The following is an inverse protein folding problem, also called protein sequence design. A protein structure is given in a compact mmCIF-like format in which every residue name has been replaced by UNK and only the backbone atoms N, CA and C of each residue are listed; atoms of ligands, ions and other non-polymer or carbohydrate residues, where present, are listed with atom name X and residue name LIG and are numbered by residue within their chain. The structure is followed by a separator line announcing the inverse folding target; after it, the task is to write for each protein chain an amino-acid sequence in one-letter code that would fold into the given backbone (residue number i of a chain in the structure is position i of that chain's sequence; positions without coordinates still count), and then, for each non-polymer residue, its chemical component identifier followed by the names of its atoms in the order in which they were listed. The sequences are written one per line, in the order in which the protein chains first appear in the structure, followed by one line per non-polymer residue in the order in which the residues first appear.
data_IF_112956224282
#
_entry.id   IF_112956224282
#
_cell.length_a   1.000
_cell.length_b   1.000
_cell.length_c   1.000
_cell.angle_alpha   90.00
_cell.angle_beta   90.00
_cell.angle_gamma   90.00
#
_symmetry.space_group_name_H-M   'P 1'
#
loop_
_entity.id
_entity.type
_entity.pdbx_description
1 polymer ?
#
# COMPACT_ATOMS: atom_id res chain seq x y z
N UNK A 1 13.91 8.60 11.46
CA UNK A 1 13.16 7.42 12.45
C UNK A 1 13.96 5.84 11.42
N UNK A 2 13.96 5.20 12.14
CA UNK A 2 14.62 3.63 11.35
C UNK A 2 13.63 3.48 10.73
N UNK A 3 13.49 2.29 9.68
CA UNK A 3 12.86 1.42 9.15
C UNK A 3 11.95 0.68 10.07
N UNK A 4 12.52 -0.17 11.19
CA UNK A 4 12.10 -0.72 12.18
C UNK A 4 11.51 -0.38 13.13
N UNK A 5 11.63 0.89 13.50
CA UNK A 5 10.95 1.71 14.45
C UNK A 5 9.59 2.04 13.91
N UNK A 6 9.61 2.60 12.43
CA UNK A 6 8.41 3.03 11.46
C UNK A 6 7.47 1.90 11.82
N UNK A 7 7.43 0.72 11.32
CA UNK A 7 7.32 -0.33 11.34
C UNK A 7 6.53 -0.91 12.89
N UNK A 8 7.42 -0.64 13.83
CA UNK A 8 6.66 -0.94 15.25
C UNK A 8 5.83 0.10 16.02
N UNK A 9 5.98 1.49 15.46
CA UNK A 9 5.26 2.58 15.72
C UNK A 9 3.85 2.35 14.83
N UNK A 10 3.46 1.96 13.44
CA UNK A 10 2.58 1.40 13.00
C UNK A 10 1.85 0.39 13.73
N UNK A 11 2.39 -0.88 14.19
CA UNK A 11 2.25 -2.05 14.46
C UNK A 11 1.12 -1.42 15.97
N UNK A 12 2.21 -0.66 17.10
CA UNK A 12 1.60 -0.17 18.16
C UNK A 12 0.32 0.59 18.03
N UNK A 13 0.40 1.52 17.21
CA UNK A 13 -0.57 2.71 16.71
C UNK A 13 -2.08 1.59 16.70
N UNK A 14 -1.79 0.99 16.36
CA UNK A 14 -3.73 0.19 15.56
C UNK A 14 -3.21 -0.72 16.55
N UNK A 15 -2.62 -1.69 17.60
CA UNK A 15 -2.82 -1.88 18.80
C UNK A 15 -3.69 -1.29 19.98
N UNK A 16 -2.93 -0.33 20.19
CA UNK A 16 -3.63 1.03 20.84
C UNK A 16 -5.24 1.07 20.50
N UNK A 17 -5.62 0.63 19.62
CA UNK A 17 -7.04 0.77 18.75
C UNK A 17 -7.98 -0.18 19.05
N UNK A 18 -7.26 -1.02 19.50
CA UNK A 18 -8.14 -2.54 19.66
C UNK A 18 -8.06 -3.82 18.55
N UNK A 19 -6.65 -3.36 17.63
CA UNK A 19 -6.60 -4.35 16.68
C UNK A 19 -5.86 -5.37 17.01
N UNK A 20 -5.81 -6.35 16.75
CA UNK A 20 -4.73 -7.88 16.78
C UNK A 20 -3.83 -7.76 16.40
N UNK A 21 -2.49 -7.71 16.82
CA UNK A 21 -1.20 -7.82 15.92
C UNK A 21 -0.75 -8.77 15.43
N UNK A 22 -1.15 -9.06 14.70
CA UNK A 22 -1.08 -10.65 13.53
C UNK A 22 0.31 -10.54 12.62
N UNK A 23 0.87 -11.71 12.76
CA UNK A 23 2.08 -12.52 12.33
C UNK A 23 1.93 -12.44 10.73
N UNK A 24 3.04 -11.72 10.30
CA UNK A 24 3.03 -11.60 8.69
C UNK A 24 3.06 -13.11 8.24
N UNK A 25 2.06 -13.12 7.09
CA UNK A 25 1.99 -14.91 6.80
C UNK A 25 3.06 -15.15 6.13
N UNK A 26 3.45 -16.75 5.35
CA UNK A 26 4.69 -16.88 4.22
C UNK A 26 4.56 -15.83 3.45
N UNK A 27 5.15 -16.35 2.21
CA UNK A 27 5.44 -15.41 0.64
C UNK A 27 4.79 -16.50 0.27
N UNK A 28 4.65 -18.12 0.18
CA UNK A 28 4.09 -18.52 -0.69
C UNK A 28 2.68 -19.23 0.28
N UNK A 29 1.38 -18.81 -0.56
CA UNK A 29 0.03 -19.28 -0.19
C UNK A 29 -0.04 -20.68 0.18
N UNK A 30 -0.68 -20.82 1.40
CA UNK A 30 -0.67 -22.46 1.72
C UNK A 30 -1.99 -23.06 0.78
N UNK A 31 -2.90 -21.96 0.76
CA UNK A 31 -4.48 -22.59 0.72
C UNK A 31 -4.84 -21.88 -0.22
N UNK A 32 -4.57 -20.88 -1.22
CA UNK A 32 -5.41 -20.26 -2.38
C UNK A 32 -4.26 -20.28 -3.82
N UNK A 33 -4.93 -21.25 -4.36
CA UNK A 33 -4.13 -21.88 -5.69
C UNK A 33 -4.33 -20.49 -6.96
N UNK A 34 -4.71 -19.10 -6.62
CA UNK A 34 -5.35 -18.35 -7.73
C UNK A 34 -3.79 -17.36 -7.84
N UNK A 35 -3.10 -17.41 -6.09
CA UNK A 35 -2.06 -16.94 -5.89
C UNK A 35 -0.63 -17.42 -6.00
N UNK A 36 0.26 -16.80 -7.11
CA UNK A 36 1.73 -17.41 -7.33
C UNK A 36 2.41 -16.97 -5.53
N UNK A 37 2.35 -16.19 -5.16
CA UNK A 37 3.22 -15.18 -3.86
C UNK A 37 1.91 -14.34 -3.20
N UNK A 38 2.08 -14.39 -1.88
CA UNK A 38 1.35 -13.21 -0.97
C UNK A 38 2.03 -11.82 -1.47
N UNK A 39 0.94 -10.95 -2.05
CA UNK A 39 1.37 -9.67 -3.05
C UNK A 39 0.64 -8.45 -2.12
N UNK A 40 0.10 -9.01 -0.91
CA UNK A 40 -0.70 -7.83 0.17
C UNK A 40 -1.07 -8.19 1.15
N UNK A 41 -1.17 -7.35 2.40
CA UNK A 41 -1.35 -8.00 3.62
C UNK A 41 -2.85 -8.47 3.83
N UNK A 42 -3.60 -8.36 3.25
CA UNK A 42 -5.05 -8.96 2.97
C UNK A 42 -5.39 -10.43 3.18
N UNK A 43 -4.46 -11.02 2.05
CA UNK A 43 -4.18 -12.53 1.37
C UNK A 43 -4.31 -13.31 2.64
N UNK A 44 -3.89 -13.15 3.66
CA UNK A 44 -4.09 -14.52 4.61
C UNK A 44 -5.69 -13.71 5.32
N UNK A 45 -6.40 -13.08 5.21
CA UNK A 45 -7.43 -12.86 5.67
C UNK A 45 -8.72 -12.89 4.43
N UNK A 46 -8.73 -12.92 3.50
CA UNK A 46 -9.02 -13.64 2.21
C UNK A 46 -10.60 -14.01 2.50
N UNK A 47 -10.47 -15.06 3.50
CA UNK A 47 -11.87 -16.20 3.35
C UNK A 47 -12.13 -15.40 5.17
N UNK A 48 -11.79 -14.26 5.65
CA UNK A 48 -12.66 -14.22 6.64
C UNK A 48 -13.54 -12.38 5.91
N UNK A 49 -12.67 -12.30 4.70
CA UNK A 49 -13.73 -10.77 4.38
C UNK A 49 -14.57 -11.67 3.27
N UNK A 50 -14.38 -13.12 3.16
CA UNK A 50 -15.58 -14.15 2.07
C UNK A 50 -16.56 -14.32 2.98
N UNK A 51 -16.61 -14.19 4.67
CA UNK A 51 -17.24 -14.89 5.43
C UNK A 51 -17.51 -16.28 5.86
N UNK A 52 -16.11 -16.88 4.84
CA UNK A 52 -15.96 -18.07 5.46
C UNK A 52 -15.29 -18.45 6.43
N UNK A 53 -14.35 -17.33 7.13
CA UNK A 53 -13.52 -18.07 8.30
C UNK A 53 -14.23 -16.48 9.14
N UNK A 54 -13.64 -16.81 10.46
CA UNK A 54 -14.37 -16.38 11.63
C UNK A 54 -12.76 -16.35 12.54
N UNK A 55 -12.63 -15.04 13.16
CA UNK A 55 -11.63 -14.98 13.70
C UNK A 55 -11.99 -14.43 15.41
N UNK A 56 -11.00 -14.62 16.79
CA UNK A 56 -11.51 -14.04 17.84
C UNK A 56 -11.70 -13.01 17.56
N UNK A 57 -10.52 -11.97 16.95
CA UNK A 57 -10.93 -10.52 16.60
C UNK A 57 -11.64 -10.05 15.72
N UNK A 58 -12.13 -8.88 15.44
CA UNK A 58 -13.11 -8.34 14.21
C UNK A 58 -11.97 -7.14 13.84
N UNK A 59 -11.18 -7.18 14.39
CA UNK A 59 -9.56 -5.93 14.24
C UNK A 59 -8.43 -6.28 13.87
N UNK A 60 -7.54 -5.97 12.96
CA UNK A 60 -5.87 -6.85 12.95
C UNK A 60 -5.29 -5.90 12.59
N UNK A 61 -3.56 -5.98 12.62
CA UNK A 61 -2.89 -5.05 12.25
C UNK A 61 -1.79 -6.09 12.30
N UNK A 62 -0.98 -5.92 10.67
CA UNK A 62 -0.16 -6.93 10.24
C UNK A 62 1.24 -5.69 9.69
N UNK A 63 2.70 -6.36 9.53
CA UNK A 63 3.50 -5.50 8.15
C UNK A 63 3.98 -7.18 7.46
N UNK A 64 3.38 -6.83 6.53
CA UNK A 64 3.10 -8.25 5.45
C UNK A 64 4.31 -8.09 4.99
N UNK A 65 5.38 -9.32 5.05
CA UNK A 65 6.38 -9.25 4.22
C UNK A 65 5.51 -9.72 2.70
N UNK A 66 5.21 -9.00 1.53
CA UNK A 66 5.07 -9.12 -0.10
C UNK A 66 6.30 -9.42 -0.77
N UNK A 67 5.46 -9.87 -2.25
CA UNK A 67 6.33 -10.42 -3.01
C UNK A 67 5.48 -10.10 -4.64
N UNK A 68 5.88 -9.03 -5.04
CA UNK A 68 5.39 -8.70 -6.51
C UNK A 68 5.81 -9.38 -7.69
N UNK A 69 6.64 -10.17 -8.16
CA UNK A 69 7.11 -10.79 -9.38
C UNK A 69 6.27 -11.54 -10.32
N UNK A 70 5.12 -11.65 -10.27
CA UNK A 70 4.30 -12.09 -11.18
C UNK A 70 2.65 -12.44 -11.19
N UNK A 71 2.12 -12.60 -12.10
CA UNK A 71 0.52 -12.61 -11.75
C UNK A 71 -0.01 -11.36 -12.03
N UNK A 72 -0.93 -10.83 -11.24
CA UNK A 72 -1.96 -9.75 -11.42
C UNK A 72 -1.01 -8.63 -10.89
N UNK A 73 0.03 -8.36 -10.12
CA UNK A 73 0.88 -7.53 -9.58
C UNK A 73 2.07 -7.99 -10.02
N UNK A 74 2.96 -7.23 -10.79
CA UNK A 74 4.41 -7.63 -11.12
C UNK A 74 4.68 -6.57 -11.29
N UNK A 75 6.33 -5.84 -10.25
CA UNK A 75 6.90 -4.91 -10.35
C UNK A 75 8.10 -5.20 -10.76
N UNK A 76 8.48 -6.41 -11.25
CA UNK A 76 9.76 -6.83 -11.78
C UNK A 76 10.75 -6.25 -12.80
N UNK A 77 10.15 -5.49 -13.54
CA UNK A 77 10.56 -4.52 -14.71
C UNK A 77 10.93 -3.02 -14.21
N UNK A 78 10.63 -2.87 -13.09
CA UNK A 78 10.62 -1.32 -12.80
C UNK A 78 11.32 -1.45 -11.46
N UNK A 79 12.35 -2.34 -11.64
CA UNK A 79 12.72 -2.59 -10.24
C UNK A 79 14.53 -1.82 -10.98
N UNK A 80 15.04 -0.99 -10.40
CA UNK A 80 16.24 -0.49 -10.20
C UNK A 80 16.02 0.91 -11.55
N UNK A 81 14.73 0.57 -11.88
CA UNK A 81 14.19 2.51 -12.71
C UNK A 81 13.56 3.15 -12.41
N UNK A 82 12.81 3.00 -11.47
CA UNK A 82 12.17 3.93 -10.58
C UNK A 82 12.09 4.03 -8.92
N UNK A 83 12.22 5.00 -8.14
CA UNK A 83 12.54 5.24 -6.88
C UNK A 83 11.39 4.66 -5.76
N UNK A 84 10.53 3.89 -6.60
CA UNK A 84 9.69 3.47 -5.71
C UNK A 84 9.06 1.99 -5.41
N UNK A 85 9.86 1.16 -6.75
CA UNK A 85 9.03 -0.07 -6.91
C UNK A 85 10.27 -1.38 -6.13
N UNK A 86 9.90 -2.20 -5.75
CA UNK A 86 10.59 -3.31 -5.59
C UNK A 86 9.92 -5.18 -5.75
N UNK A 87 10.57 -5.84 -5.68
CA UNK A 87 10.19 -7.09 -6.25
C UNK A 87 9.58 -7.45 -4.29
N UNK A 88 10.18 -7.30 -3.18
CA UNK A 88 9.87 -7.70 -2.09
C UNK A 88 9.68 -6.46 -1.58
N UNK A 89 8.73 -6.43 -0.50
CA UNK A 89 8.44 -5.19 0.11
C UNK A 89 7.63 -5.23 1.34
N UNK A 90 7.70 -4.61 2.63
CA UNK A 90 6.65 -4.69 3.38
C UNK A 90 5.54 -4.24 3.01
N UNK A 91 4.28 -4.70 3.43
CA UNK A 91 2.92 -3.88 3.27
C UNK A 91 1.84 -3.50 5.14
N UNK A 92 2.85 -2.72 5.81
CA UNK A 92 1.77 -2.31 6.82
C UNK A 92 -0.18 -2.23 6.70
N UNK A 93 -0.48 -2.84 7.24
CA UNK A 93 -2.03 -2.78 6.81
C UNK A 93 -2.69 -2.89 8.48
N UNK A 94 -3.98 -2.02 8.44
CA UNK A 94 -5.32 -2.07 9.18
C UNK A 94 -5.99 -3.32 8.37
N UNK A 95 -7.02 -4.04 9.22
CA UNK A 95 -8.24 -4.24 8.69
C UNK A 95 -8.97 -4.53 9.73
N UNK A 96 -10.66 -4.43 9.00
CA UNK A 96 -11.44 -4.67 9.61
C UNK A 96 -12.75 -5.51 8.98
N UNK A 97 -13.18 -6.41 9.90
CA UNK A 97 -13.86 -7.59 9.31
C UNK A 97 -14.90 -7.08 9.60
N UNK A 98 -15.97 -6.09 9.52
CA UNK A 98 -17.51 -5.83 9.86
C UNK A 98 -17.62 -5.37 10.96
N UNK A 99 -16.34 -4.45 11.45
CA UNK A 99 -16.23 -3.51 12.53
C UNK A 99 -16.97 -2.40 11.97
N UNK A 100 -15.53 -1.70 11.88
CA UNK A 100 -15.48 -0.07 11.93
C UNK A 100 -15.34 0.02 9.97
N UNK A 101 -15.47 1.26 9.11
CA UNK A 101 -15.77 1.33 8.10
C UNK A 101 -14.90 2.81 7.32
N UNK A 102 -15.31 3.35 6.67
CA UNK A 102 -14.71 4.24 5.79
C UNK A 102 -14.34 5.32 6.76
N UNK A 103 -15.20 5.86 7.53
CA UNK A 103 -15.16 7.02 8.53
C UNK A 103 -13.96 6.99 9.46
N UNK A 104 -13.70 5.94 9.91
CA UNK A 104 -12.48 5.77 11.46
C UNK A 104 -11.22 4.97 10.69
N UNK A 105 -11.40 4.30 9.34
CA UNK A 105 -10.47 4.11 8.68
C UNK A 105 -9.43 5.17 8.24
N UNK A 106 -10.18 6.20 7.40
CA UNK A 106 -9.64 7.40 7.38
C UNK A 106 -8.93 8.19 8.58
N UNK A 107 -9.69 8.51 9.12
CA UNK A 107 -8.99 9.04 10.45
C UNK A 107 -8.34 8.29 10.98
N UNK A 108 -8.31 6.78 11.27
CA UNK A 108 -7.07 6.13 11.58
C UNK A 108 -5.48 6.47 11.02
N UNK A 109 -5.66 6.68 9.61
CA UNK A 109 -4.75 6.79 8.82
C UNK A 109 -4.44 8.39 8.67
N UNK A 110 -5.02 8.98 8.52
CA UNK A 110 -4.84 10.64 9.12
C UNK A 110 -3.82 10.72 10.12
N UNK A 111 -4.56 10.16 11.52
CA UNK A 111 -4.08 10.70 12.17
C UNK A 111 -2.77 10.03 12.70
N UNK A 112 -2.01 8.66 11.96
CA UNK A 112 -1.15 8.11 12.03
C UNK A 112 -0.06 9.10 11.31
N UNK A 113 -0.45 9.49 10.18
CA UNK A 113 0.47 10.17 9.15
C UNK A 113 0.38 11.45 10.20
N UNK A 114 -0.07 12.24 10.30
CA UNK A 114 0.00 14.03 10.81
C UNK A 114 -0.12 13.84 12.05
N UNK A 115 -0.16 13.24 12.96
CA UNK A 115 -0.05 13.53 14.65
C UNK A 115 1.16 12.35 14.90
N UNK A 116 1.21 11.46 14.87
CA UNK A 116 2.42 10.28 14.95
C UNK A 116 3.63 10.74 14.29
N UNK A 117 3.25 10.26 13.05
CA UNK A 117 4.61 10.66 11.84
C UNK A 117 4.96 11.87 11.69
N UNK A 118 3.76 12.94 12.30
CA UNK A 118 4.59 14.29 12.10
C UNK A 118 4.72 14.64 10.89
N UNK A 119 3.55 14.11 9.88
CA UNK A 119 3.79 14.48 8.27
C UNK A 119 3.00 16.26 8.40
N UNK A 120 3.67 16.58 7.65
CA UNK A 120 3.00 18.17 7.31
C UNK A 120 1.69 17.64 6.36
N UNK A 121 0.15 18.15 6.77
CA UNK A 121 -0.81 17.96 5.80
C UNK A 121 -0.85 18.55 4.49
N UNK A 122 -0.27 19.78 4.58
CA UNK A 122 0.08 20.28 3.48
C UNK A 122 0.74 19.46 2.27
N UNK A 123 1.60 18.80 2.39
CA UNK A 123 2.20 18.10 1.38
C UNK A 123 1.19 16.99 1.26
N UNK A 124 -0.03 16.09 1.73
CA UNK A 124 -0.58 15.19 1.59
C UNK A 124 -1.87 15.14 0.74
N UNK A 125 -2.15 14.27 -0.11
CA UNK A 125 -3.08 14.33 -1.56
C UNK A 125 -3.83 13.39 -0.98
N UNK A 126 -5.16 13.43 -1.48
CA UNK A 126 -6.04 12.20 -1.43
C UNK A 126 -6.88 11.94 -2.75
N UNK A 127 -6.98 10.74 -3.06
CA UNK A 127 -7.82 10.00 -4.40
C UNK A 127 -8.79 9.55 -4.00
N UNK A 128 -10.33 9.26 -4.63
CA UNK A 128 -11.02 8.55 -4.26
C UNK A 128 -12.06 7.94 -5.32
N UNK A 129 -12.46 7.04 -5.32
CA UNK A 129 -13.12 6.36 -6.69
C UNK A 129 -14.43 7.60 -7.25
N UNK A 130 -14.53 7.65 -8.16
CA UNK A 130 -15.47 8.91 -8.50
C UNK A 130 -16.94 8.81 -8.16
N UNK A 131 -17.11 7.31 -8.03
CA UNK A 131 -18.50 7.41 -7.34
C UNK A 131 -18.79 7.29 -6.26
N UNK A 132 -17.71 7.51 -5.24
CA UNK A 132 -17.44 7.52 -3.88
C UNK A 132 -17.59 8.85 -2.89
N UNK A 133 -19.09 9.11 -2.91
CA UNK A 133 -19.12 10.58 -2.37
C UNK A 133 -18.94 10.48 -1.08
N UNK A 134 -19.09 9.74 -0.40
CA UNK A 134 -19.27 9.30 1.20
C UNK A 134 -17.28 9.53 1.74
N UNK A 135 -16.91 8.85 0.68
CA UNK A 135 -14.88 8.93 0.73
C UNK A 135 -14.57 10.33 0.36
N UNK A 136 -15.46 11.09 -0.28
CA UNK A 136 -14.62 12.48 -1.13
C UNK A 136 -15.46 13.63 0.34
N UNK A 137 -16.49 12.94 0.60
CA UNK A 137 -17.34 13.84 1.64
C UNK A 137 -16.20 13.82 3.26
N UNK A 138 -16.10 12.83 3.47
CA UNK A 138 -15.30 12.22 4.56
C UNK A 138 -13.52 13.40 4.74
N UNK A 139 -12.68 13.10 3.38
CA UNK A 139 -11.66 13.84 3.37
C UNK A 139 -11.98 15.42 3.06
N UNK A 140 -12.92 16.02 2.53
CA UNK A 140 -12.77 17.25 2.30
C UNK A 140 -13.94 18.36 2.99
N UNK A 141 -14.76 17.78 3.91
CA UNK A 141 -15.79 18.03 5.10
C UNK A 141 -15.32 17.77 6.21
N UNK A 142 -15.00 16.36 6.87
CA UNK A 142 -14.54 16.18 8.20
C UNK A 142 -12.94 16.25 7.88
N UNK A 143 -12.27 15.51 7.65
CA UNK A 143 -10.78 15.65 7.91
C UNK A 143 -10.41 17.12 7.32
N UNK A 144 -11.16 17.70 6.35
CA UNK A 144 -10.47 19.09 6.00
C UNK A 144 -9.69 18.78 4.44
N UNK A 145 -9.25 18.06 4.38
CA UNK A 145 -8.00 17.84 3.03
C UNK A 145 -8.92 19.12 1.94
N UNK A 146 -8.35 20.38 1.28
CA UNK A 146 -8.60 21.35 0.20
C UNK A 146 -9.22 20.33 -0.59
N UNK A 147 -10.54 20.66 -1.18
CA UNK A 147 -10.93 20.38 -2.18
C UNK A 147 -9.86 19.83 -3.96
N UNK A 148 -8.86 20.73 -3.91
CA UNK A 148 -8.07 20.79 -4.48
C UNK A 148 -6.90 19.50 -5.02
N UNK A 149 -7.14 19.17 -3.63
CA UNK A 149 -6.19 18.01 -3.13
C UNK A 149 -7.03 16.71 -2.67
N UNK A 150 -7.87 16.45 -3.19
CA UNK A 150 -8.94 14.92 -3.06
C UNK A 150 -9.07 15.03 -4.47
N UNK A 151 -8.78 14.15 -5.34
CA UNK A 151 -9.30 14.11 -6.49
C UNK A 151 -9.79 12.87 -6.75
N UNK A 152 -11.06 12.99 -7.94
CA UNK A 152 -11.54 11.81 -8.23
C UNK A 152 -10.92 10.80 -9.04
N UNK A 153 -11.24 9.84 -9.14
CA UNK A 153 -10.39 9.09 -10.24
C UNK A 153 -11.83 7.39 -10.68
N UNK A 154 -11.39 7.96 -12.31
CA UNK A 154 -12.60 7.12 -12.58
C UNK A 154 -12.39 5.48 -13.06
N UNK A 155 -13.14 4.79 -13.53
CA UNK A 155 -12.37 3.80 -14.58
C UNK A 155 -11.55 4.23 -15.63
N UNK A 156 -10.56 3.48 -16.03
CA UNK A 156 -9.74 4.27 -17.46
C UNK A 156 -10.28 4.30 -18.85
N UNK A 157 -10.01 5.10 -19.49
CA UNK A 157 -10.96 5.28 -20.53
C UNK A 157 -10.59 4.05 -21.68
N UNK A 158 -11.77 3.32 -22.16
CA UNK A 158 -12.01 2.01 -22.84
C UNK A 158 -12.26 1.26 -22.22
N UNK A 159 -11.67 1.13 -20.75
CA UNK A 159 -11.95 -0.29 -19.63
C UNK A 159 -13.27 -0.29 -19.27
N UNK A 160 -13.14 -1.86 -19.23
CA UNK A 160 -14.43 -2.57 -18.24
C UNK A 160 -14.80 -1.67 -17.31
N UNK A 161 -16.05 -1.44 -16.48
CA UNK A 161 -16.02 -0.74 -15.24
C UNK A 161 -15.50 -1.86 -14.42
N UNK A 162 -14.98 -1.07 -13.22
CA UNK A 162 -14.26 -1.47 -11.93
C UNK A 162 -12.22 -1.59 -12.82
N UNK A 163 -11.69 -0.84 -13.72
CA UNK A 163 -10.82 -1.27 -13.74
C UNK A 163 -9.72 0.37 -13.49
N UNK A 164 -9.89 1.00 -12.57
CA UNK A 164 -9.58 1.98 -11.67
C UNK A 164 -8.21 1.71 -10.86
N UNK A 165 -7.74 2.82 -10.92
CA UNK A 165 -6.62 2.95 -9.37
C UNK A 165 -7.26 3.09 -8.28
N UNK A 166 -8.61 3.36 -8.52
CA UNK A 166 -9.43 3.67 -7.11
C UNK A 166 -10.03 2.50 -7.08
N UNK A 167 -10.15 1.60 -7.79
CA UNK A 167 -11.11 0.30 -7.58
C UNK A 167 -10.16 -0.82 -7.61
N UNK A 168 -9.68 -1.19 -5.96
CA UNK A 168 -8.44 -2.52 -5.72
C UNK A 168 -9.04 -4.07 -5.41
N UNK A 169 -8.70 -4.67 -6.30
CA UNK A 169 -8.94 -6.30 -6.51
C UNK A 169 -7.26 -6.93 -6.44
N UNK A 170 -7.83 -7.84 -5.53
CA UNK A 170 -6.44 -8.91 -5.27
C UNK A 170 -5.80 -9.76 -6.16
N UNK A 171 -6.88 -10.37 -7.00
CA UNK A 171 -6.56 -11.03 -7.99
C UNK A 171 -7.54 -10.78 -9.06
N UNK A 172 -7.74 -12.10 -9.91
CA UNK A 172 -9.21 -11.61 -11.11
C UNK A 172 -10.23 -11.98 -10.22
N UNK A 173 -10.12 -13.22 -9.13
CA UNK A 173 -11.06 -13.39 -8.52
C UNK A 173 -10.97 -12.70 -7.44
N UNK A 174 -12.30 -12.73 -6.26
CA UNK A 174 -12.15 -12.68 -4.97
C UNK A 174 -12.40 -11.00 -3.92
N UNK A 175 -12.39 -10.77 -2.90
CA UNK A 175 -12.56 -9.43 -2.49
C UNK A 175 -11.82 -8.47 -3.28
N UNK A 176 -12.71 -7.68 -3.05
CA UNK A 176 -12.61 -6.02 -3.94
C UNK A 176 -13.82 -4.80 -3.15
N UNK A 177 -13.51 -3.84 -4.11
CA UNK A 177 -14.11 -2.65 -3.49
C UNK A 177 -13.50 -1.43 -4.19
N UNK A 178 -14.24 0.01 -3.99
CA UNK A 178 -13.74 1.09 -3.81
C UNK A 178 -12.53 1.31 -2.93
N UNK A 179 -11.58 2.43 -3.37
CA UNK A 179 -10.56 2.45 -2.26
C UNK A 179 -9.97 3.90 -2.11
N UNK A 180 -9.73 4.95 -1.58
CA UNK A 180 -8.99 5.54 -1.18
C UNK A 180 -8.04 5.80 -0.66
N UNK A 181 -6.80 6.56 -1.68
CA UNK A 181 -5.54 6.40 -1.56
C UNK A 181 -4.65 7.66 -1.13
N UNK A 182 -3.75 7.89 -0.64
CA UNK A 182 -2.77 9.30 0.17
C UNK A 182 -1.84 9.30 -0.18
N UNK A 183 -1.44 10.31 -0.53
CA UNK A 183 0.16 10.39 -1.46
C UNK A 183 0.69 11.38 -0.92
N UNK A 184 1.78 11.77 -0.90
CA UNK A 184 3.06 12.62 -0.32
C UNK A 184 3.93 13.14 -1.66
N UNK A 185 3.78 15.23 -1.27
CA UNK A 185 4.45 15.50 -2.04
C UNK A 185 5.87 15.94 -2.16
N UNK A 186 6.43 15.09 -2.76
CA UNK A 186 8.42 15.43 -2.59
C UNK A 186 9.00 16.64 -2.85
N UNK A 187 8.34 17.41 -3.15
CA UNK A 187 8.12 18.81 -3.79
C UNK A 187 8.55 18.64 -5.37
N UNK A 188 8.57 20.40 -5.25
CA UNK A 188 9.34 20.81 -6.71
C UNK A 188 10.55 20.21 -7.46
N UNK A 189 11.69 19.89 -6.38
CA UNK A 189 12.75 19.78 -7.10
C UNK A 189 12.19 18.22 -7.82
N UNK A 190 11.86 17.44 -7.87
CA UNK A 190 11.18 16.19 -8.29
C UNK A 190 10.23 16.06 -9.39
N UNK A 191 10.73 15.91 -10.60
CA UNK A 191 9.75 15.69 -11.82
C UNK A 191 8.21 14.80 -11.33
N UNK A 192 6.96 14.92 -11.60
CA UNK A 192 5.58 14.93 -11.86
C UNK A 192 4.50 15.46 -11.66
N UNK A 193 3.78 15.52 -11.62
CA UNK A 193 2.48 15.61 -11.33
C UNK A 193 1.42 14.98 -10.42
N UNK A 194 0.26 15.95 -9.82
CA UNK A 194 -0.30 15.30 -9.01
C UNK A 194 -1.53 14.14 -9.33
N UNK A 195 -2.22 12.89 -8.92
CA UNK A 195 -2.71 11.81 -8.99
C UNK A 195 -3.57 12.42 -10.03
N UNK A 196 -4.05 11.87 -11.16
CA UNK A 196 -4.80 12.35 -12.23
C UNK A 196 -4.68 13.03 -13.18
N UNK A 197 -2.92 13.94 -13.36
CA UNK A 197 -2.93 14.76 -14.08
C UNK A 197 -1.71 13.66 -15.31
N UNK A 198 -1.66 14.43 -16.67
CA UNK A 198 -0.90 13.89 -16.85
C UNK A 198 0.65 13.39 -16.66
N UNK A 199 1.34 14.20 -15.86
CA UNK A 199 2.74 13.75 -15.07
C UNK A 199 2.21 13.07 -13.95
N UNK A 200 0.96 11.98 -13.78
CA UNK A 200 0.80 11.31 -12.22
C UNK A 200 2.44 9.91 -12.11
N UNK A 201 1.96 9.56 -13.06
CA UNK A 201 3.43 8.56 -13.11
C UNK A 201 4.97 9.12 -11.95
N UNK A 202 5.07 10.32 -12.50
CA UNK A 202 6.60 10.83 -12.05
C UNK A 202 6.65 10.45 -10.49
N UNK A 203 7.71 10.72 -10.34
CA UNK A 203 8.33 10.27 -8.33
C UNK A 203 7.87 10.84 -7.85
N UNK A 204 7.33 12.73 -8.00
CA UNK A 204 6.99 13.50 -7.50
C UNK A 204 5.86 13.48 -6.12
N UNK A 205 4.87 12.83 -6.68
CA UNK A 205 3.97 12.35 -5.52
C UNK A 205 3.61 11.00 -5.68
N UNK A 206 3.97 10.37 -4.64
CA UNK A 206 4.19 9.02 -4.18
C UNK A 206 2.94 8.33 -3.45
N UNK A 207 2.48 7.30 -4.07
CA UNK A 207 1.31 6.97 -3.52
C UNK A 207 1.92 6.13 -1.81
N UNK A 208 1.19 6.81 -0.28
CA UNK A 208 2.05 6.12 0.61
C UNK A 208 1.08 5.31 1.22
N UNK A 209 -0.09 5.34 1.42
CA UNK A 209 -1.40 4.34 1.92
C UNK A 209 -2.45 4.14 0.99
N UNK A 210 -2.75 3.22 0.63
CA UNK A 210 -4.30 3.14 -0.06
C UNK A 210 -5.23 1.93 1.05
N UNK A 211 -6.71 2.87 0.79
CA UNK A 211 -7.32 2.37 1.65
C UNK A 211 -8.83 1.83 0.75
N UNK A 212 -8.81 0.50 1.16
CA UNK A 212 -9.84 -0.44 0.42
C UNK A 212 -10.90 -0.59 1.22
N UNK A 213 -11.67 0.18 0.47
CA UNK A 213 -13.35 -0.65 1.39
C UNK A 213 -14.17 -2.03 0.66
N UNK A 214 -13.47 -2.45 1.13
CA UNK A 214 -14.43 -4.36 0.33
C UNK A 214 -15.45 -4.14 1.13
N UNK A 215 -16.35 -3.85 -0.23
CA UNK A 215 -17.67 -4.46 -0.78
C UNK A 215 -18.09 -5.19 -1.06
N UNK A 216 -17.36 -5.68 -1.94
CA UNK A 216 -17.52 -7.14 -3.40
C UNK A 216 -16.91 -7.90 -3.01
N UNK A 217 -17.58 -9.12 -3.67
CA UNK A 217 -16.45 -10.42 -4.13
C UNK A 217 -16.68 -10.47 -5.58
N UNK A 218 -15.63 -10.54 -6.68
CA UNK A 218 -14.99 -11.00 -7.90
C UNK A 218 -15.45 -12.14 -8.41
N UNK A 219 -16.03 -13.17 -8.93
CA UNK A 219 -16.23 -14.33 -8.81
C UNK A 219 -15.48 -14.95 -10.74
N UNK A 220 -15.16 -16.09 -11.08
CA UNK A 220 -14.54 -15.76 -12.94
C UNK A 220 -15.04 -15.66 -13.47
N UNK A 221 -16.19 -15.83 -14.07
CA UNK A 221 -17.35 -14.98 -14.80
C UNK A 221 -17.14 -13.48 -14.97
N UNK A 222 -16.33 -12.72 -13.96
CA UNK A 222 -16.25 -11.38 -13.77
C UNK A 222 -17.33 -10.70 -13.25
N UNK A 223 -18.84 -11.52 -12.50
CA UNK A 223 -19.91 -11.08 -11.85
C UNK A 223 -19.35 -10.69 -10.60
N UNK A 224 -19.80 -9.27 -9.58
CA UNK A 224 -19.02 -8.60 -9.00
C UNK A 224 -21.01 -8.60 -7.67
N UNK A 225 -20.62 -9.58 -6.81
CA UNK A 225 -21.76 -9.54 -5.67
C UNK A 225 -21.16 -9.06 -4.91
N UNK A 226 -22.03 -8.52 -3.65
CA UNK A 226 -21.92 -8.21 -2.26
C UNK A 226 -21.48 -9.17 -1.50
N UNK A 227 -20.01 -8.30 -0.01
CA UNK A 227 -19.81 -9.09 0.39
C UNK A 227 -20.92 -9.24 1.63
N UNK A 228 -20.69 -10.15 2.64
CA UNK A 228 -21.59 -10.32 4.04
C UNK A 228 -21.72 -9.12 4.83
N UNK A 229 -20.43 -8.63 4.63
CA UNK A 229 -20.54 -7.22 5.76
C UNK A 229 -19.10 -6.22 4.75
N UNK A 230 -19.65 -5.44 4.49
CA UNK A 230 -18.22 -4.01 4.19
C UNK A 230 -17.41 -4.11 5.49
N UNK A 231 -16.42 -4.36 4.80
CA UNK A 231 -14.98 -4.53 5.45
C UNK A 231 -13.98 -3.54 5.31
N UNK A 232 -12.85 -3.35 5.85
CA UNK A 232 -11.82 -2.06 5.59
C UNK A 232 -9.97 -3.09 5.28
N UNK A 233 -9.72 -3.06 4.24
CA UNK A 233 -8.14 -3.31 4.20
C UNK A 233 -7.47 -1.96 3.90
N UNK A 234 -6.51 -1.98 4.09
CA UNK A 234 -5.03 -1.06 4.18
C UNK A 234 -4.13 -1.86 3.63
N UNK A 235 -3.31 -0.99 2.65
CA UNK A 235 -2.02 -1.52 2.84
C UNK A 235 -0.70 -0.10 2.90
N UNK A 236 0.07 -0.17 3.42
CA UNK A 236 1.22 1.62 3.37
C UNK A 236 2.43 0.24 2.70
N UNK A 237 2.96 1.19 2.33
CA UNK A 237 4.63 0.61 1.50
C UNK A 237 5.18 0.91 2.75
N UNK A 238 5.68 0.29 3.65
CA UNK A 238 6.73 0.68 4.55
C UNK A 238 8.42 1.57 4.20
N UNK A 239 8.76 0.68 3.00
CA UNK A 239 9.87 1.76 2.36
C UNK A 239 9.65 3.16 2.03
N UNK A 240 8.32 2.90 1.36
CA UNK A 240 7.31 4.74 0.62
C UNK A 240 7.44 5.34 2.10
N UNK A 241 6.94 4.71 3.27
CA UNK A 241 6.57 6.07 4.53
C UNK A 241 8.20 6.30 5.00
N UNK A 242 9.10 5.57 5.19
CA UNK A 242 10.27 5.11 5.42
C UNK A 242 11.36 6.30 4.64
N UNK A 243 11.07 6.25 3.33
CA UNK A 243 11.48 7.32 2.33
C UNK A 243 11.28 8.94 3.09
N UNK A 244 9.83 8.80 3.02
CA UNK A 244 9.08 10.02 3.72
C UNK A 244 9.80 10.65 4.92
N UNK A 245 9.66 9.81 6.08
CA UNK A 245 9.50 10.05 7.78
C UNK A 245 11.49 10.55 7.57
N UNK A 246 12.27 9.66 6.75
CA UNK A 246 13.38 9.98 6.84
C UNK A 246 14.51 11.33 5.67
N UNK A 247 13.29 12.15 5.61
CA UNK A 247 14.15 13.72 4.52
C UNK A 247 14.63 12.49 3.25
N UNK A 248 14.14 11.45 2.49
CA UNK A 248 14.68 11.17 1.38
C UNK A 248 13.67 11.02 0.00
N UNK A 249 14.15 10.98 -1.28
CA UNK A 249 12.97 10.95 -2.05
C UNK A 249 12.92 9.46 -2.60
N UNK A 250 14.13 8.37 -2.07
CA UNK A 250 13.82 7.32 -3.26
C UNK A 250 13.74 6.30 -1.79
N UNK A 251 13.28 4.89 -1.90
CA UNK A 251 13.52 4.32 -1.03
C UNK A 251 14.41 3.74 -0.84
N UNK A 252 15.51 3.52 -1.63
CA UNK A 252 16.54 3.34 -1.87
C UNK A 252 17.64 3.69 -1.40
N UNK A 253 17.80 5.06 -0.82
CA UNK A 253 17.89 5.91 0.07
C UNK A 253 17.75 5.90 1.72
N UNK A 254 16.58 4.77 1.72
CA UNK A 254 16.68 4.69 3.35
C UNK A 254 17.58 3.66 4.28
N UNK A 255 17.55 3.82 5.71
CA UNK A 255 18.57 3.17 6.20
C UNK A 255 18.65 1.84 6.12
N UNK A 256 17.58 1.19 5.53
CA UNK A 256 17.59 -0.40 5.64
C UNK A 256 18.34 -0.53 3.90
N UNK A 257 17.73 0.40 2.67
CA UNK A 257 18.71 0.24 1.69
C UNK A 257 19.85 0.21 1.14
N UNK A 258 20.48 1.29 2.23
CA UNK A 258 21.56 2.32 1.96
C UNK A 258 22.91 1.15 2.81
N UNK A 259 22.28 0.57 4.37
CA UNK A 259 23.14 -0.56 4.55
C UNK A 259 23.32 -1.87 3.30
N UNK A 260 22.35 -2.46 2.72
CA UNK A 260 22.01 -3.53 2.02
C UNK A 260 23.18 -3.33 0.42
N UNK A 261 22.73 -1.92 0.04
CA UNK A 261 23.66 -1.82 -1.03
C UNK A 261 25.41 -1.23 -0.70
N UNK A 262 25.74 -0.98 0.43
CA UNK A 262 26.83 -0.90 0.71
C UNK A 262 27.13 -2.40 1.21
N UNK A 263 26.74 -3.39 1.41
CA UNK A 263 27.09 -4.43 1.12
C UNK A 263 27.20 -5.01 0.05
N UNK A 264 26.14 -5.35 -0.97
CA UNK A 264 26.24 -5.38 -2.20
C UNK A 264 27.14 -4.72 -3.07
N UNK A 265 27.95 -3.63 -2.98
CA UNK A 265 29.01 -2.68 -3.47
C UNK A 265 30.52 -3.71 -2.93
N UNK A 266 30.68 -3.65 -1.29
CA UNK A 266 31.69 -4.51 -1.01
C UNK A 266 31.72 -5.73 -1.56
N UNK A 267 30.97 -6.88 -1.76
CA UNK A 267 31.13 -8.12 -2.75
C UNK A 267 30.90 -8.39 -3.82
N UNK A 268 30.56 -7.08 -4.55
CA UNK A 268 31.07 -7.25 -5.85
C UNK A 268 32.28 -6.31 -6.42
N UNK A 269 32.76 -5.84 -5.46
CA UNK A 269 33.87 -4.25 -5.63
C UNK A 269 33.38 -3.45 -6.80
N UNK A 270 31.91 -2.97 -6.28
CA UNK A 270 31.20 -2.09 -6.98
C UNK A 270 31.89 -0.85 -6.46
N UNK A 271 32.85 0.35 -6.61
CA UNK A 271 32.67 1.44 -5.72
C UNK A 271 31.63 2.25 -5.97
N UNK A 272 30.81 2.41 -7.23
CA UNK A 272 29.93 3.22 -7.82
C UNK A 272 28.79 3.08 -7.20
N UNK A 273 28.51 3.69 -5.48
CA UNK A 273 27.24 3.26 -4.78
C UNK A 273 26.03 3.75 -5.35
N UNK A 274 25.71 4.48 -6.31
CA UNK A 274 25.02 4.90 -7.15
C UNK A 274 24.64 4.43 -8.24
N UNK A 275 25.49 3.10 -8.46
CA UNK A 275 25.16 2.10 -9.89
C UNK A 275 23.61 1.84 -9.43
N UNK A 276 22.72 1.63 -10.41
CA UNK A 276 21.40 0.92 -10.50
C UNK A 276 21.14 -0.45 -10.35
N UNK A 277 22.44 -1.25 -10.93
CA UNK A 277 22.37 -2.56 -10.60
C UNK A 277 22.85 -3.00 -8.73
N UNK A 278 23.34 -2.15 -8.36
CA UNK A 278 23.58 -1.94 -6.56
C UNK A 278 21.44 -2.09 -6.27
N UNK A 279 21.20 -1.62 -6.84
CA UNK A 279 19.53 -0.99 -6.13
C UNK A 279 19.13 -2.34 -6.65
N UNK A 280 19.15 -3.45 -8.03
CA UNK A 280 18.50 -4.52 -8.19
C UNK A 280 19.01 -5.61 -7.51
N UNK A 281 20.49 -5.59 -7.54
CA UNK A 281 20.88 -6.53 -6.28
C UNK A 281 20.25 -6.43 -4.63
N UNK A 282 20.34 -5.36 -4.39
CA UNK A 282 19.86 -5.51 -2.73
C UNK A 282 18.54 -5.42 -2.55
N UNK A 283 17.50 -5.30 -3.66
CA UNK A 283 16.18 -5.96 -4.08
C UNK A 283 16.06 -7.53 -4.22
N UNK A 284 17.09 -7.83 -5.20
CA UNK A 284 16.15 -9.36 -5.20
C UNK A 284 16.76 -10.48 -4.33
N UNK A 285 17.97 -10.11 -3.81
CA UNK A 285 18.68 -10.22 -2.00
C UNK A 285 17.76 -10.94 -1.82
N UNK A 286 16.46 -9.57 -1.16
CA UNK A 286 15.28 -10.19 -0.07
C UNK A 286 14.33 -10.94 -0.90
N UNK A 287 14.15 -10.46 -1.71
CA UNK A 287 13.27 -11.49 -2.43
C UNK A 287 13.57 -13.01 -2.99
N UNK A 288 15.17 -13.70 -3.00
CA UNK A 288 15.21 -14.99 -2.99
C UNK A 288 15.52 -15.27 -1.97
N UNK A 289 16.34 -14.43 -0.98
CA UNK A 289 16.20 -15.36 0.70
C UNK A 289 15.03 -15.20 1.31
N UNK A 290 13.66 -14.73 1.41
CA UNK A 290 12.60 -14.93 2.31
C UNK A 290 11.65 -15.81 1.63
N UNK A 291 11.81 -16.25 -0.02
CA UNK A 291 11.65 -17.34 -0.58
C UNK A 291 12.26 -18.49 -0.33
#
# INVERSE_FOLDING_TARGET
MKSSEIRAKFLKFFEERGHAAVASSPLVPANDPTLLFTNSGMVQFKDVFLGRETRAYRRATTAQRCLRAGGKHNDLENVGYTARHHTFFEMLGNFSFGDYFKRDAIRYAWDLLTREYKLSPERLWTTVYHEDDEAYDLWTKEIGVPKGRCIRIGDKPGSPKYQSDNFWQMADTGPCGPCSEIFYDHGPGVPGGPPGSSEAEGDRYIEIWNLVFMQFNRDDKGAVTPLPKPCVDTGMGLERIAAVLQGVHSNYAIDLFRDLIRAAGRETGTKDLVNNSLNVIADHIRACAFL
#
